data_IF_389512144128
#
_entry.id   IF_389512144128
#
_cell.length_a   1.000
_cell.length_b   1.000
_cell.length_c   1.000
_cell.angle_alpha   90.00
_cell.angle_beta   90.00
_cell.angle_gamma   90.00
#
_symmetry.space_group_name_H-M   'P 1'
#
loop_
_entity.id
_entity.type
_entity.pdbx_description
1 polymer ?
#
# COMPACT_ATOMS: atom_id res chain seq x y z
N UNK A 1 10.09 -4.83 1.08
CA UNK A 1 9.15 -4.33 1.98
C UNK A 1 7.91 -3.81 1.32
N UNK A 2 6.22 -4.19 2.14
CA UNK A 2 5.07 -4.27 1.78
C UNK A 2 4.54 -2.73 3.01
N UNK A 3 4.20 -1.71 2.48
CA UNK A 3 3.55 -0.96 3.81
C UNK A 3 1.69 -0.96 3.18
N UNK A 4 1.25 -1.19 3.98
CA UNK A 4 -0.27 -1.40 4.19
C UNK A 4 -0.80 -0.01 5.56
N UNK A 5 -1.68 0.76 4.77
CA UNK A 5 -2.06 2.05 5.41
C UNK A 5 -3.84 2.25 5.08
N UNK A 6 -4.15 2.36 5.76
CA UNK A 6 -5.72 3.14 5.86
C UNK A 6 -5.80 4.04 5.47
N UNK A 7 -4.80 5.27 5.27
CA UNK A 7 -5.06 6.51 4.43
C UNK A 7 -4.92 6.67 2.66
N UNK A 8 -5.30 7.35 2.20
CA UNK A 8 -4.75 7.33 0.51
C UNK A 8 -3.57 7.41 -0.07
N UNK A 9 -3.71 6.73 -0.65
CA UNK A 9 -2.54 6.21 -1.74
C UNK A 9 -1.33 7.45 -1.82
N UNK A 10 -1.80 8.33 -2.28
CA UNK A 10 -1.45 9.59 -2.37
C UNK A 10 -1.10 10.61 -1.53
N UNK A 11 -0.05 11.46 -0.84
CA UNK A 11 0.62 11.80 0.04
C UNK A 11 0.29 11.28 1.65
N UNK A 12 0.25 9.62 1.66
CA UNK A 12 -0.32 9.06 2.82
C UNK A 12 0.89 8.95 3.66
N UNK A 13 0.67 8.32 5.10
CA UNK A 13 2.27 7.83 5.35
C UNK A 13 2.61 6.67 4.71
N UNK A 14 1.93 5.75 4.05
CA UNK A 14 2.62 4.87 3.39
C UNK A 14 3.62 5.74 2.25
N UNK A 15 3.78 6.76 1.42
CA UNK A 15 4.55 7.45 1.00
C UNK A 15 5.97 7.77 1.24
N UNK A 16 5.68 8.43 3.09
CA UNK A 16 6.88 9.07 3.76
C UNK A 16 7.61 7.86 4.12
N UNK A 17 6.91 6.83 4.36
CA UNK A 17 7.50 5.42 4.87
C UNK A 17 8.64 4.82 3.11
N UNK A 18 7.82 4.89 2.19
CA UNK A 18 8.48 4.48 1.17
C UNK A 18 9.51 5.16 0.79
N UNK A 19 9.92 6.79 0.91
CA UNK A 19 10.36 7.31 0.82
C UNK A 19 11.81 6.90 1.47
N UNK A 20 11.67 7.23 3.35
CA UNK A 20 12.53 6.96 3.90
C UNK A 20 13.24 6.21 3.93
N UNK A 21 12.87 4.79 3.41
CA UNK A 21 13.09 3.03 3.14
C UNK A 21 14.10 3.25 1.76
N UNK A 22 13.85 4.10 0.40
CA UNK A 22 14.56 4.52 -0.25
C UNK A 22 15.71 5.50 -0.41
N UNK A 23 15.86 6.20 0.91
CA UNK A 23 17.09 7.33 1.04
C UNK A 23 17.40 6.50 1.83
N UNK A 24 17.51 5.96 3.12
CA UNK A 24 18.29 5.43 3.92
C UNK A 24 18.23 3.85 3.89
N UNK A 25 18.18 2.88 3.13
CA UNK A 25 17.86 1.62 3.35
C UNK A 25 17.53 0.48 2.00
N UNK A 26 18.27 2.13 0.48
CA UNK A 26 18.14 1.06 -0.81
C UNK A 26 18.51 -0.30 -1.01
N UNK A 27 20.00 -0.22 -0.72
CA UNK A 27 21.03 -1.32 -0.95
C UNK A 27 20.66 -2.46 -0.17
N UNK A 28 20.15 -2.01 0.76
CA UNK A 28 19.04 -3.65 1.45
C UNK A 28 17.89 -3.73 0.84
N UNK A 29 17.03 -3.24 -0.16
CA UNK A 29 16.00 -3.77 -0.40
C UNK A 29 16.09 -5.09 -2.06
N UNK A 30 15.74 -6.11 -1.59
CA UNK A 30 15.86 -7.12 -2.62
C UNK A 30 14.86 -7.27 -3.66
N UNK A 31 13.90 -6.62 -3.29
CA UNK A 31 12.51 -6.08 -4.45
C UNK A 31 12.11 -4.50 -4.33
N UNK A 32 11.41 -3.91 -5.01
CA UNK A 32 10.85 -2.39 -4.67
C UNK A 32 9.82 -2.59 -3.47
N UNK A 33 9.83 -1.48 -3.36
CA UNK A 33 8.66 -1.18 -1.86
C UNK A 33 7.33 -1.33 -2.95
N UNK A 34 6.46 -2.29 -2.34
CA UNK A 34 5.31 -1.78 -2.61
C UNK A 34 3.92 -1.17 -1.31
N UNK A 35 2.82 -0.35 -2.00
CA UNK A 35 2.37 -0.10 -0.96
C UNK A 35 0.67 -0.44 -1.30
N UNK A 36 0.06 -0.95 -0.10
CA UNK A 36 -1.55 -1.23 -0.41
C UNK A 36 -1.98 -0.16 0.65
N UNK A 37 -2.96 0.37 0.21
CA UNK A 37 -3.66 1.64 0.22
C UNK A 37 -4.97 2.27 -0.43
N UNK A 38 -5.61 3.13 0.53
CA UNK A 38 -6.96 2.97 -0.34
C UNK A 38 -6.59 4.53 -1.82
N UNK A 39 -7.86 4.20 -2.48
CA UNK A 39 -7.78 5.03 -3.74
C UNK A 39 -7.59 6.48 -3.29
N UNK A 40 -7.73 7.62 -4.49
CA UNK A 40 -7.64 8.95 -4.01
C UNK A 40 -9.17 9.29 -4.38
N UNK A 41 -9.72 8.57 -3.38
CA UNK A 41 -11.56 9.45 -3.41
C UNK A 41 -12.03 9.49 -2.23
N UNK A 42 -13.40 9.66 -1.99
CA UNK A 42 -13.75 9.93 -0.37
C UNK A 42 -14.71 8.85 -0.10
N UNK A 43 -14.58 8.33 0.89
CA UNK A 43 -15.18 7.04 1.25
C UNK A 43 -16.80 6.94 0.63
N UNK A 44 -17.04 5.72 0.50
CA UNK A 44 -18.57 5.70 -0.51
C UNK A 44 -19.32 5.60 0.62
N UNK A 45 -20.62 5.32 0.39
CA UNK A 45 -21.78 4.72 1.23
C UNK A 45 -22.08 3.84 0.76
N UNK A 46 -22.66 3.68 -0.37
CA UNK A 46 -23.12 2.00 -1.22
C UNK A 46 -22.18 1.39 -0.50
N UNK A 47 -22.65 -0.21 -0.40
CA UNK A 47 -21.84 -1.33 -0.20
C UNK A 47 -21.41 -1.74 -0.99
N UNK A 48 -21.89 -1.89 -2.48
CA UNK A 48 -20.96 -2.33 -3.47
C UNK A 48 -19.62 -1.43 -3.82
N UNK A 49 -19.65 -0.24 -3.23
CA UNK A 49 -18.52 0.95 -3.21
C UNK A 49 -17.58 0.75 -2.29
N UNK A 50 -17.99 0.12 -1.07
CA UNK A 50 -17.23 0.08 0.19
C UNK A 50 -16.59 -1.64 -0.01
N UNK A 51 -16.86 -2.13 -0.84
CA UNK A 51 -16.19 -3.27 -1.37
C UNK A 51 -15.02 -3.65 -2.45
N UNK A 52 -15.02 -2.05 -2.71
CA UNK A 52 -14.30 -1.71 -3.97
C UNK A 52 -13.32 -0.84 -3.39
N UNK A 53 -13.47 -0.03 -2.41
CA UNK A 53 -12.82 0.70 -1.79
C UNK A 53 -11.55 0.80 -1.23
N UNK A 54 -12.16 -0.44 0.05
CA UNK A 54 -11.16 -0.88 1.21
C UNK A 54 -10.16 -1.75 0.65
N UNK A 55 -9.28 -2.24 1.24
CA UNK A 55 -7.90 -2.88 0.76
C UNK A 55 -8.77 -4.07 2.01
N UNK A 56 -8.70 -5.58 1.62
CA UNK A 56 -8.31 -6.53 2.45
C UNK A 56 -7.04 -7.12 2.70
N UNK A 57 -7.12 -8.03 3.18
CA UNK A 57 -5.99 -9.24 3.99
C UNK A 57 -5.48 -9.85 2.56
N UNK A 58 -6.18 -10.17 1.84
CA UNK A 58 -5.97 -10.92 0.74
C UNK A 58 -5.25 -10.41 -0.36
N UNK A 59 -5.22 -8.63 -0.18
CA UNK A 59 -4.56 -7.76 -1.00
C UNK A 59 -3.58 -7.37 -0.97
N UNK A 60 -3.26 -7.71 0.55
CA UNK A 60 -2.01 -7.39 1.57
C UNK A 60 -0.83 -8.77 1.00
N UNK A 61 -1.54 -9.95 1.35
CA UNK A 61 -1.21 -11.16 0.90
C UNK A 61 -0.63 -11.22 -0.95
N UNK A 62 -1.64 -10.78 -1.49
CA UNK A 62 -1.05 -10.58 -2.94
C UNK A 62 0.02 -9.42 -3.57
N UNK A 63 0.40 -8.53 -2.54
CA UNK A 63 1.65 -7.65 -2.47
C UNK A 63 2.55 -8.34 -2.16
N UNK A 64 2.56 -8.96 -1.14
CA UNK A 64 3.66 -9.55 -0.80
C UNK A 64 3.98 -10.68 -1.27
N UNK A 65 3.18 -11.52 -2.21
CA UNK A 65 3.62 -12.75 -3.01
C UNK A 65 4.11 -12.02 -4.87
N UNK A 66 3.53 -11.07 -5.18
CA UNK A 66 4.22 -10.45 -6.08
C UNK A 66 5.88 -10.08 -5.88
N UNK A 67 6.53 -9.76 -4.57
CA UNK A 67 8.10 -9.31 -4.62
C UNK A 67 8.75 -10.48 -3.60
N UNK A 68 7.87 -11.22 -3.25
CA UNK A 68 8.82 -13.21 -2.60
C UNK A 68 8.77 -14.48 -4.16
N UNK A 69 8.06 -13.72 -5.41
CA UNK A 69 8.52 -14.63 -6.13
C UNK A 69 9.31 -14.41 -7.32
#
# INVERSE_FOLDING_TARGET
IVVADVGWKSFGVSSEIAALVAENAFDALKAPVLRVALPDCPAPASRNLEEAYYQTSEDIVRAVRKITR
#
